data_IF_251993939070
#
_entry.id   IF_251993939070
#
_cell.length_a   1.000
_cell.length_b   1.000
_cell.length_c   1.000
_cell.angle_alpha   90.00
_cell.angle_beta   90.00
_cell.angle_gamma   90.00
#
_symmetry.space_group_name_H-M   'P 1'
#
loop_
_entity.id
_entity.type
_entity.pdbx_description
1 polymer ?
#
# COMPACT_ATOMS: atom_id res chain seq x y z
N UNK A 1 13.76 -17.50 -4.30
CA UNK A 1 14.17 -18.04 -3.27
C UNK A 1 14.41 -16.23 -2.79
N UNK A 2 14.60 -15.29 -3.38
CA UNK A 2 15.14 -13.86 -3.33
C UNK A 2 13.91 -12.89 -2.09
N UNK A 3 12.70 -13.43 -2.96
CA UNK A 3 11.89 -12.57 -2.06
C UNK A 3 11.41 -13.24 -0.79
N UNK A 4 11.36 -14.61 0.06
CA UNK A 4 10.96 -14.57 1.05
C UNK A 4 12.70 -14.61 1.90
N UNK A 5 13.63 -14.73 1.74
CA UNK A 5 14.86 -14.69 1.83
C UNK A 5 14.85 -12.67 2.46
N UNK A 6 14.47 -12.16 1.95
CA UNK A 6 13.78 -10.02 2.13
C UNK A 6 13.46 -10.17 2.87
N UNK A 7 12.09 -10.84 3.10
CA UNK A 7 10.63 -10.66 3.95
C UNK A 7 11.32 -10.98 5.40
N UNK A 8 12.22 -12.45 5.25
CA UNK A 8 12.65 -12.97 6.66
C UNK A 8 13.66 -11.70 7.31
N UNK A 9 14.62 -11.27 6.51
CA UNK A 9 15.25 -10.41 6.92
C UNK A 9 14.73 -9.13 7.35
N UNK A 10 13.78 -8.50 6.58
CA UNK A 10 12.94 -7.31 7.18
C UNK A 10 12.53 -7.32 8.46
N UNK A 11 12.00 -8.68 8.52
CA UNK A 11 11.30 -9.20 10.01
C UNK A 11 12.37 -9.08 10.66
N UNK A 12 13.10 -9.81 10.53
CA UNK A 12 14.29 -10.06 11.49
C UNK A 12 14.86 -8.73 12.28
N UNK A 13 14.99 -7.76 10.99
CA UNK A 13 15.72 -6.52 11.65
C UNK A 13 14.84 -5.40 12.67
N UNK A 14 13.39 -5.59 12.03
CA UNK A 14 12.24 -5.15 13.25
C UNK A 14 12.19 -5.83 14.00
N UNK A 15 12.42 -6.86 14.52
CA UNK A 15 12.27 -7.77 16.05
C UNK A 15 13.58 -7.04 16.09
N UNK A 16 14.71 -6.97 16.22
CA UNK A 16 16.01 -6.48 16.81
C UNK A 16 16.06 -5.06 17.58
N UNK A 17 15.30 -4.20 16.13
CA UNK A 17 14.86 -2.69 16.27
C UNK A 17 13.98 -2.23 17.11
N UNK A 18 12.21 -2.49 16.63
CA UNK A 18 11.33 -2.47 17.82
C UNK A 18 10.93 -3.29 18.31
N UNK A 19 11.56 -4.54 19.16
CA UNK A 19 10.85 -5.73 19.85
C UNK A 19 10.19 -6.33 19.42
N UNK A 20 9.76 -7.37 19.96
CA UNK A 20 8.68 -8.84 19.51
C UNK A 20 7.63 -7.98 19.40
N UNK A 21 6.88 -7.23 19.99
CA UNK A 21 5.52 -6.27 20.12
C UNK A 21 4.83 -5.76 18.63
N UNK A 22 6.08 -5.28 18.17
CA UNK A 22 5.92 -4.43 17.00
C UNK A 22 5.61 -5.01 15.74
N UNK A 23 6.49 -6.47 15.94
CA UNK A 23 6.55 -7.59 14.83
C UNK A 23 5.31 -8.17 15.04
N UNK A 24 4.51 -8.43 16.00
CA UNK A 24 3.61 -9.24 16.26
C UNK A 24 2.25 -8.42 15.53
N UNK A 25 2.46 -6.69 15.72
CA UNK A 25 1.59 -5.89 15.55
C UNK A 25 1.86 -6.03 14.11
N UNK A 26 2.80 -5.42 13.32
CA UNK A 26 3.03 -5.80 11.71
C UNK A 26 2.69 -6.64 11.26
N UNK A 27 2.86 -7.99 11.48
CA UNK A 27 2.79 -9.13 10.98
C UNK A 27 1.81 -9.39 11.45
N UNK A 28 0.89 -9.48 12.44
CA UNK A 28 -0.63 -9.89 13.02
C UNK A 28 -1.98 -9.19 12.07
N UNK A 29 -0.86 -7.62 11.80
CA UNK A 29 -1.89 -6.34 11.26
C UNK A 29 -2.28 -7.13 9.73
N UNK A 30 -0.81 -7.32 9.06
CA UNK A 30 -1.06 -7.97 7.47
C UNK A 30 -1.89 -8.83 7.28
N UNK A 31 -1.90 -9.94 8.13
CA UNK A 31 -2.18 -11.63 8.63
C UNK A 31 -4.07 -11.14 8.61
N UNK A 32 -4.36 -9.96 9.64
CA UNK A 32 -5.71 -9.77 10.06
C UNK A 32 -6.45 -9.05 8.82
N UNK A 33 -5.96 -8.29 7.79
CA UNK A 33 -6.08 -7.67 6.61
C UNK A 33 -6.35 -8.21 5.54
N UNK A 34 -5.72 -9.49 4.97
CA UNK A 34 -5.48 -10.71 4.26
C UNK A 34 -6.38 -11.38 4.71
N UNK A 35 -6.77 -11.71 5.52
CA UNK A 35 -8.09 -12.84 6.12
C UNK A 35 -9.57 -11.99 5.68
N UNK A 36 -9.52 -10.56 6.22
CA UNK A 36 -10.40 -9.77 4.93
C UNK A 36 -10.83 -9.84 3.80
N UNK A 37 -9.61 -9.20 2.91
CA UNK A 37 -9.49 -9.38 2.07
C UNK A 37 -10.05 -10.37 1.14
N UNK A 38 -9.26 -11.62 1.59
CA UNK A 38 -9.43 -12.75 1.15
C UNK A 38 -11.44 -13.35 1.20
N UNK A 39 -11.86 -12.86 2.77
CA UNK A 39 -12.95 -13.44 2.81
C UNK A 39 -13.76 -12.56 1.34
N UNK A 40 -13.96 -10.77 1.71
CA UNK A 40 -14.32 -10.23 0.36
C UNK A 40 -14.41 -10.42 -0.90
N UNK A 41 -13.37 -11.53 -1.21
CA UNK A 41 -12.78 -11.67 -2.52
C UNK A 41 -13.49 -13.29 -3.18
N UNK A 42 -14.30 -14.27 -2.05
CA UNK A 42 -14.62 -15.31 -1.96
C UNK A 42 -16.37 -15.05 -2.55
N UNK A 43 -16.51 -13.69 -2.63
CA UNK A 43 -18.28 -13.33 -3.04
C UNK A 43 -18.05 -13.63 -4.25
N UNK A 44 -19.41 -14.58 -4.85
CA UNK A 44 -19.44 -14.52 -6.03
C UNK A 44 -19.85 -13.05 -6.92
N UNK A 45 -20.09 -12.21 -6.37
CA UNK A 45 -20.13 -10.92 -6.92
C UNK A 45 -18.88 -10.35 -7.39
N UNK A 46 -18.05 -10.10 -6.32
CA UNK A 46 -16.78 -9.50 -6.83
C UNK A 46 -15.60 -10.35 -7.85
N UNK A 47 -15.69 -11.75 -7.34
CA UNK A 47 -15.14 -12.68 -8.50
C UNK A 47 -16.10 -12.10 -10.27
N UNK A 48 -17.51 -12.25 -10.05
CA UNK A 48 -17.95 -11.99 -11.69
C UNK A 48 -17.53 -10.56 -12.36
N UNK A 49 -17.78 -9.67 -11.28
CA UNK A 49 -17.44 -8.65 -11.28
C UNK A 49 -15.80 -8.27 -12.14
N UNK A 50 -14.72 -8.79 -11.19
CA UNK A 50 -13.37 -8.75 -11.73
C UNK A 50 -13.18 -9.57 -12.67
N UNK A 51 -13.32 -10.80 -13.10
CA UNK A 51 -13.14 -11.93 -14.00
C UNK A 51 -13.81 -11.46 -15.20
N UNK A 52 -14.89 -10.73 -15.38
CA UNK A 52 -15.48 -10.66 -16.72
C UNK A 52 -15.61 -9.16 -17.08
N UNK A 53 -14.94 -7.80 -15.87
CA UNK A 53 -14.52 -6.55 -16.17
C UNK A 53 -13.58 -6.70 -16.22
N UNK A 54 -12.38 -7.14 -16.72
CA UNK A 54 -10.71 -6.40 -16.77
C UNK A 54 -10.37 -5.01 -16.49
N UNK A 55 -11.34 -4.06 -17.40
CA UNK A 55 -11.20 -2.49 -17.20
C UNK A 55 -11.54 -2.00 -15.92
N UNK A 56 -12.30 -2.85 -14.84
CA UNK A 56 -12.46 -2.16 -13.51
C UNK A 56 -10.93 -2.76 -12.69
N UNK A 57 -10.31 -3.21 -13.27
CA UNK A 57 -9.11 -3.41 -12.67
C UNK A 57 -8.06 -2.06 -12.95
N UNK A 58 -8.22 -1.78 -14.21
CA UNK A 58 -7.48 -0.44 -14.07
C UNK A 58 -7.95 0.85 -13.40
N UNK A 59 -9.58 0.74 -13.53
CA UNK A 59 -9.99 1.44 -12.08
C UNK A 59 -9.51 1.57 -10.68
N UNK A 60 -9.46 0.37 -10.75
CA UNK A 60 -8.95 0.09 -8.76
C UNK A 60 -7.82 0.11 -9.18
N UNK A 61 -6.81 -0.03 -9.98
CA UNK A 61 -5.24 0.35 -9.84
C UNK A 61 -5.26 1.94 -9.72
N UNK A 62 -6.08 2.54 -10.62
CA UNK A 62 -6.08 3.94 -10.48
C UNK A 62 -6.32 4.38 -9.55
N UNK A 63 -7.18 3.64 -8.66
CA UNK A 63 -7.91 4.57 -7.23
C UNK A 63 -6.91 3.92 -6.02
N UNK A 64 -5.64 2.79 -6.10
CA UNK A 64 -5.08 2.29 -5.31
C UNK A 64 -4.12 3.74 -5.60
N UNK A 65 -3.39 3.71 -7.10
CA UNK A 65 -2.41 4.95 -7.21
C UNK A 65 -2.86 6.52 -6.95
N UNK A 66 -3.85 6.91 -6.70
CA UNK A 66 -4.72 8.27 -6.01
C UNK A 66 -4.55 8.04 -4.56
N UNK A 67 -4.34 6.95 -3.90
CA UNK A 67 -4.65 6.72 -2.21
C UNK A 67 -3.25 6.24 -2.09
N UNK A 68 -1.96 6.46 -3.53
CA UNK A 68 -0.94 6.03 -3.15
C UNK A 68 -0.14 7.35 -2.54
N UNK A 69 0.89 7.00 -1.60
CA UNK A 69 1.03 7.82 -0.46
C UNK A 69 2.30 8.49 -1.38
N UNK A 70 2.67 9.39 -2.55
CA UNK A 70 3.56 9.95 -2.88
C UNK A 70 3.83 11.25 -2.44
N UNK A 71 4.34 10.70 -1.42
CA UNK A 71 5.81 11.56 -0.62
C UNK A 71 6.13 12.61 -0.69
N UNK A 72 5.78 13.68 -2.11
CA UNK A 72 6.92 14.10 -2.97
C UNK A 72 6.18 15.45 -3.36
N UNK A 73 6.04 16.26 -2.55
CA UNK A 73 5.40 17.62 -2.79
C UNK A 73 3.89 17.39 -2.98
N UNK A 74 2.58 17.97 -1.58
CA UNK A 74 1.62 18.55 -1.59
C UNK A 74 1.29 19.48 -3.05
N UNK A 75 0.57 19.16 -3.56
CA UNK A 75 -0.19 19.86 -4.70
C UNK A 75 -0.16 21.71 -3.65
N UNK A 76 -0.34 21.85 -2.63
CA UNK A 76 -0.13 23.03 -1.74
C UNK A 76 1.50 23.58 -1.33
N UNK A 77 2.48 22.52 -1.49
CA UNK A 77 3.94 23.47 -1.51
C UNK A 77 4.00 24.05 -2.96
N UNK A 78 3.61 23.43 -3.98
CA UNK A 78 3.75 24.41 -5.17
C UNK A 78 3.17 25.27 -5.38
N UNK A 79 2.31 26.05 -4.69
CA UNK A 79 1.78 27.24 -4.27
C UNK A 79 2.38 27.88 -3.75
N UNK A 80 2.98 27.36 -2.92
CA UNK A 80 3.97 28.25 -1.80
C UNK A 80 5.55 28.79 -2.64
N UNK A 81 5.94 28.12 -3.47
CA UNK A 81 7.29 27.76 -4.26
C UNK A 81 7.36 28.55 -5.23
N UNK A 82 5.91 28.93 -5.85
CA UNK A 82 5.65 30.57 -7.07
C UNK A 82 6.32 31.50 -6.71
N UNK A 83 6.33 32.35 -5.50
CA UNK A 83 7.03 33.56 -5.12
C UNK A 83 8.71 33.41 -5.32
N UNK A 84 9.39 32.34 -5.49
CA UNK A 84 10.69 32.05 -5.26
C UNK A 84 11.35 32.13 -6.64
N UNK A 85 10.24 31.99 -7.56
CA UNK A 85 11.26 32.10 -8.93
C UNK A 85 10.34 33.16 -10.22
N UNK A 86 9.97 34.08 -9.29
CA UNK A 86 9.82 34.99 -10.01
C UNK A 86 10.39 36.25 -9.60
N UNK A 87 11.80 36.23 -8.84
CA UNK A 87 13.09 37.15 -9.39
C UNK A 87 13.89 36.90 -10.37
N UNK A 88 13.22 37.35 -11.06
CA UNK A 88 14.16 37.99 -12.35
C UNK A 88 13.23 39.11 -13.53
#
# INVERSE_FOLDING_TARGET
>A
MIILSWTIERMSILWEEEGAKEVLLQGGGSLFTAILIYLAMTNTYVQHLTFNFIGLQLVVLAAILLLGTYTGYRISELRRFKPLVEEK
#
